data_IF_588633291848
#
_entry.id   IF_588633291848
#
_cell.length_a   1.000
_cell.length_b   1.000
_cell.length_c   1.000
_cell.angle_alpha   90.00
_cell.angle_beta   90.00
_cell.angle_gamma   90.00
#
_symmetry.space_group_name_H-M   'P 1'
#
loop_
_entity.id
_entity.type
_entity.pdbx_description
1 polymer ?
#
# COMPACT_ATOMS: atom_id res chain seq x y z
N UNK A 1 -3.47 -22.05 9.69
CA UNK A 1 -4.20 -21.93 11.12
C UNK A 1 -5.89 -21.09 10.83
N UNK A 2 -6.61 -21.83 11.69
CA UNK A 2 -8.26 -21.03 11.04
C UNK A 2 -8.44 -19.50 11.55
N UNK A 3 -8.88 -19.13 10.65
CA UNK A 3 -9.50 -17.93 11.15
C UNK A 3 -11.06 -17.16 11.08
N UNK A 4 -10.78 -16.68 11.84
CA UNK A 4 -11.89 -16.03 12.27
C UNK A 4 -12.56 -14.61 11.74
N UNK A 5 -13.34 -13.76 12.04
CA UNK A 5 -13.64 -12.59 11.12
C UNK A 5 -14.72 -12.14 11.92
N UNK A 6 -14.27 -10.94 12.52
CA UNK A 6 -15.60 -10.68 12.82
C UNK A 6 -16.03 -8.73 12.24
N UNK A 7 -17.16 -8.33 11.67
CA UNK A 7 -17.76 -7.22 11.06
C UNK A 7 -17.17 -6.09 12.00
N UNK A 8 -16.49 -4.83 11.15
CA UNK A 8 -16.27 -3.61 11.76
C UNK A 8 -17.74 -2.83 12.70
N UNK A 9 -18.57 -2.84 12.45
CA UNK A 9 -20.20 -2.83 13.25
C UNK A 9 -20.20 -3.27 14.22
N UNK A 10 -19.78 -4.49 14.50
CA UNK A 10 -19.81 -5.53 15.56
C UNK A 10 -19.25 -5.16 16.96
N UNK A 11 -18.21 -4.64 16.09
CA UNK A 11 -17.17 -4.23 17.03
C UNK A 11 -17.36 -3.18 18.33
N UNK A 12 -18.29 -2.34 17.65
CA UNK A 12 -18.81 -0.78 18.49
C UNK A 12 -17.16 0.40 18.52
N UNK A 13 -16.10 -0.18 17.76
CA UNK A 13 -15.51 0.53 18.16
C UNK A 13 -15.15 1.95 16.73
N UNK A 14 -15.70 2.07 15.62
CA UNK A 14 -15.49 2.57 14.84
C UNK A 14 -16.30 3.51 14.68
N UNK A 15 -16.09 5.16 14.26
CA UNK A 15 -16.79 5.53 14.34
C UNK A 15 -17.93 5.77 13.15
N UNK A 16 -19.11 6.24 12.58
CA UNK A 16 -19.99 6.18 11.51
C UNK A 16 -19.26 6.34 10.61
N UNK A 17 -18.15 7.54 10.00
CA UNK A 17 -17.85 7.61 8.78
C UNK A 17 -16.67 6.61 8.59
N UNK A 18 -16.04 6.02 9.34
CA UNK A 18 -15.38 4.91 8.84
C UNK A 18 -16.49 3.01 8.44
N UNK A 19 -17.50 3.52 9.19
CA UNK A 19 -18.42 2.03 8.82
C UNK A 19 -19.36 2.53 7.50
N UNK A 20 -19.56 4.07 7.59
CA UNK A 20 -19.93 4.22 5.94
C UNK A 20 -19.02 4.11 4.61
N UNK A 21 -17.77 4.44 5.11
CA UNK A 21 -16.71 4.19 4.04
C UNK A 21 -16.56 3.03 4.17
N UNK A 22 -16.89 1.87 4.78
CA UNK A 22 -15.87 0.66 4.42
C UNK A 22 -17.92 -0.54 3.84
N UNK A 23 -19.09 0.47 4.30
CA UNK A 23 -20.45 0.21 3.25
C UNK A 23 -20.60 0.34 1.86
N UNK A 24 -20.22 2.10 1.54
CA UNK A 24 -20.19 2.27 0.49
C UNK A 24 -20.98 2.75 0.65
N UNK A 25 -21.48 3.75 1.81
CA UNK A 25 -22.63 4.48 1.70
C UNK A 25 -22.50 5.44 0.73
N UNK A 26 -24.39 6.36 0.17
CA UNK A 26 -24.68 7.46 -0.41
C UNK A 26 -23.61 8.22 0.21
N UNK A 27 -22.69 9.45 -1.16
CA UNK A 27 -22.14 10.20 -0.61
C UNK A 27 -20.66 10.43 -0.54
N UNK A 28 -20.08 8.89 0.14
CA UNK A 28 -18.64 8.42 0.37
C UNK A 28 -17.62 8.73 -1.41
N UNK A 29 -18.93 8.77 -2.26
CA UNK A 29 -18.35 9.00 -3.92
C UNK A 29 -17.45 10.27 -3.50
N UNK A 30 -18.08 11.50 -3.18
CA UNK A 30 -17.46 12.60 -3.23
C UNK A 30 -16.37 12.62 -2.23
N UNK A 31 -15.52 12.25 -1.78
CA UNK A 31 -14.49 11.61 -0.96
C UNK A 31 -13.22 10.30 -1.46
N UNK A 32 -13.78 10.48 -2.46
CA UNK A 32 -13.07 9.32 -3.35
C UNK A 32 -12.73 8.94 -4.84
N UNK A 33 -12.16 9.22 -5.49
CA UNK A 33 -12.03 8.99 -7.30
C UNK A 33 -12.29 7.66 -7.81
N UNK A 34 -12.24 6.83 -6.74
CA UNK A 34 -12.14 5.06 -7.47
C UNK A 34 -12.83 4.33 -6.05
N UNK A 35 -13.20 3.09 -6.57
CA UNK A 35 -13.94 2.51 -5.15
C UNK A 35 -12.74 2.13 -4.85
N UNK A 36 -12.72 1.10 -3.57
CA UNK A 36 -11.78 0.34 -2.70
C UNK A 36 -12.15 -0.63 -2.87
N UNK A 37 -11.65 -1.29 -4.13
CA UNK A 37 -11.97 -2.72 -4.72
C UNK A 37 -10.69 -2.71 -5.60
N UNK A 38 -10.43 -4.12 -6.38
CA UNK A 38 -9.50 -4.18 -7.01
C UNK A 38 -10.12 -3.51 -8.82
N UNK A 39 -10.91 -3.33 -8.83
CA UNK A 39 -11.57 -2.53 -10.22
C UNK A 39 -11.07 -1.10 -9.81
N UNK A 40 -10.64 -0.43 -8.64
CA UNK A 40 -11.11 0.80 -8.77
C UNK A 40 -9.36 1.04 -8.46
N UNK A 41 -8.23 0.10 -7.70
CA UNK A 41 -6.91 -0.12 -8.10
C UNK A 41 -6.84 0.27 -9.67
N UNK A 42 -7.19 -1.07 -10.35
CA UNK A 42 -7.01 -1.07 -11.28
C UNK A 42 -7.16 0.14 -12.52
N UNK A 43 -8.13 0.83 -12.17
CA UNK A 43 -8.68 1.92 -12.97
C UNK A 43 -7.47 3.24 -12.56
N UNK A 44 -7.41 3.54 -11.11
CA UNK A 44 -6.34 4.33 -10.73
C UNK A 44 -4.83 4.52 -11.02
N UNK A 45 -4.52 2.83 -11.96
CA UNK A 45 -3.36 2.82 -12.11
C UNK A 45 -3.40 2.99 -13.75
N UNK A 46 -4.48 2.71 -13.78
CA UNK A 46 -5.03 3.09 -16.09
C UNK A 46 -4.35 4.32 -16.39
N UNK A 47 -3.33 4.03 -17.12
CA UNK A 47 -2.46 5.69 -17.56
C UNK A 47 -1.71 6.15 -16.65
N UNK A 48 -1.09 5.65 -15.93
CA UNK A 48 -0.42 6.37 -15.16
C UNK A 48 0.93 6.11 -14.83
N UNK A 49 1.69 6.89 -16.08
CA UNK A 49 3.15 6.76 -16.11
C UNK A 49 4.18 7.52 -15.07
N UNK A 50 5.39 7.68 -14.66
CA UNK A 50 6.27 8.11 -14.46
C UNK A 50 7.38 8.68 -15.33
N UNK A 51 8.15 9.62 -15.56
CA UNK A 51 9.20 10.28 -16.64
C UNK A 51 10.37 8.76 -15.96
N UNK A 52 11.41 8.47 -16.60
CA UNK A 52 11.96 7.60 -16.74
C UNK A 52 13.33 7.89 -15.92
N UNK A 53 13.93 9.31 -16.19
CA UNK A 53 14.64 10.25 -15.53
C UNK A 53 14.04 10.13 -14.09
N UNK A 54 13.23 10.40 -13.97
CA UNK A 54 12.14 10.61 -12.33
C UNK A 54 12.63 9.03 -11.58
N UNK A 55 12.04 7.83 -12.83
CA UNK A 55 12.46 6.44 -12.26
C UNK A 55 13.79 6.08 -11.53
N UNK A 56 14.94 6.50 -12.75
CA UNK A 56 16.44 6.24 -12.27
C UNK A 56 16.90 7.07 -10.88
N UNK A 57 16.33 8.55 -10.49
CA UNK A 57 16.94 9.04 -9.81
C UNK A 57 15.86 8.37 -8.21
N UNK A 58 14.86 7.89 -9.06
CA UNK A 58 14.34 6.97 -7.40
C UNK A 58 15.61 5.68 -7.00
N UNK A 59 15.12 4.97 -7.90
CA UNK A 59 16.45 3.63 -7.68
C UNK A 59 17.08 3.98 -7.25
N UNK A 60 18.68 4.89 -8.17
CA UNK A 60 19.32 5.13 -7.25
C UNK A 60 19.32 5.88 -5.64
N UNK A 61 18.93 6.51 -5.32
CA UNK A 61 18.36 6.92 -4.25
C UNK A 61 18.23 5.77 -3.28
N UNK A 62 17.29 4.64 -3.76
CA UNK A 62 16.99 3.03 -2.78
C UNK A 62 18.17 3.04 -2.51
N UNK A 63 18.67 2.53 -3.68
CA UNK A 63 20.54 1.79 -3.92
C UNK A 63 21.12 2.39 -2.43
N UNK A 64 21.31 3.53 -2.84
CA UNK A 64 21.97 4.86 -1.67
C UNK A 64 21.85 4.09 -0.35
N UNK A 65 20.49 4.24 -0.06
CA UNK A 65 20.17 3.78 1.40
C UNK A 65 20.23 2.63 2.11
N UNK A 66 20.22 1.34 0.76
CA UNK A 66 20.67 -0.19 0.97
C UNK A 66 21.98 -0.30 0.84
N UNK A 67 22.48 0.40 0.50
CA UNK A 67 24.17 0.04 0.37
C UNK A 67 24.77 -0.38 1.55
N UNK A 68 24.66 -0.40 2.34
CA UNK A 68 25.35 -0.93 3.74
C UNK A 68 24.26 -1.61 4.48
N UNK A 69 22.97 -2.26 3.90
CA UNK A 69 22.16 -3.54 4.20
C UNK A 69 22.83 -4.77 3.16
N UNK A 70 21.96 -5.97 3.80
CA UNK A 70 21.66 -6.68 3.21
C UNK A 70 20.59 -6.95 2.43
N UNK A 71 19.75 -6.05 1.82
CA UNK A 71 18.76 -6.89 1.64
C UNK A 71 18.33 -8.05 0.56
N UNK A 72 17.05 -8.81 0.83
CA UNK A 72 16.60 -10.49 0.84
C UNK A 72 16.75 -10.04 -0.64
N UNK A 73 16.93 -11.27 -1.48
CA UNK A 73 16.52 -11.18 -3.18
C UNK A 73 15.61 -10.63 -3.71
N UNK A 74 14.37 -10.69 -2.72
CA UNK A 74 13.13 -10.12 -3.33
C UNK A 74 12.76 -8.85 -3.49
N UNK A 75 13.95 -8.38 -2.42
CA UNK A 75 13.81 -6.48 -2.10
C UNK A 75 14.36 -6.07 -3.57
N UNK A 76 15.65 -6.37 -3.79
CA UNK A 76 16.41 -6.34 -4.92
C UNK A 76 15.92 -6.36 -6.33
N UNK A 77 15.19 -7.53 -6.40
CA UNK A 77 14.36 -7.48 -7.64
C UNK A 77 12.85 -6.54 -7.82
N UNK A 78 12.34 -6.07 -6.90
CA UNK A 78 11.64 -4.89 -6.89
C UNK A 78 11.88 -3.44 -6.83
N UNK A 79 13.19 -3.40 -6.48
CA UNK A 79 14.12 -2.22 -6.77
C UNK A 79 14.43 -2.34 -8.37
N UNK A 80 14.84 -3.37 -8.87
CA UNK A 80 15.28 -2.91 -10.17
C UNK A 80 13.80 -3.14 -11.01
N UNK A 81 12.80 -3.47 -10.42
CA UNK A 81 11.89 -3.44 -11.36
C UNK A 81 10.61 -1.95 -11.22
N UNK A 82 11.33 -1.31 -10.36
CA UNK A 82 10.89 -0.20 -10.33
C UNK A 82 11.39 0.95 -11.58
N UNK A 83 12.59 0.45 -12.55
CA UNK A 83 12.81 1.20 -13.81
C UNK A 83 12.19 0.83 -14.99
N UNK A 84 11.13 -0.65 -14.80
CA UNK A 84 10.19 -0.55 -15.60
C UNK A 84 9.54 0.86 -15.46
N UNK A 85 9.19 1.02 -16.87
CA UNK A 85 8.01 2.33 -17.26
C UNK A 85 6.79 1.76 -16.94
N UNK A 86 6.22 0.94 -16.96
CA UNK A 86 4.67 0.36 -16.27
C UNK A 86 4.85 -0.10 -15.09
N UNK A 87 5.99 0.00 -14.32
CA UNK A 87 6.01 -0.33 -12.74
C UNK A 87 5.03 0.58 -12.13
N UNK A 88 4.30 0.15 -11.13
CA UNK A 88 3.38 0.71 -10.26
C UNK A 88 3.76 0.29 -9.13
N UNK A 89 3.62 1.06 -7.81
CA UNK A 89 4.18 0.83 -6.52
C UNK A 89 2.31 0.74 -5.93
N UNK A 90 2.17 -0.11 -4.92
CA UNK A 90 1.60 0.04 -3.59
C UNK A 90 1.81 0.21 -2.26
N UNK A 91 1.27 1.45 -2.04
CA UNK A 91 2.52 2.07 -0.88
C UNK A 91 1.98 2.04 0.68
N UNK A 92 2.42 1.86 1.64
CA UNK A 92 1.79 2.23 3.16
C UNK A 92 2.74 2.66 3.70
N UNK A 93 2.68 4.08 4.69
CA UNK A 93 3.16 4.65 5.36
C UNK A 93 2.87 4.11 6.93
N UNK A 94 3.98 4.71 8.24
CA UNK A 94 4.08 5.10 9.23
C UNK A 94 4.86 5.71 9.58
N UNK A 95 4.85 6.15 10.94
CA UNK A 95 6.05 6.61 11.89
C UNK A 95 7.10 5.21 12.15
N UNK A 96 8.84 6.17 12.42
CA UNK A 96 9.47 4.90 12.84
C UNK A 96 9.28 4.93 14.66
N UNK A 97 9.00 3.65 14.86
CA UNK A 97 8.53 3.68 16.03
C UNK A 97 9.85 2.08 16.82
N UNK A 98 9.90 2.55 18.01
CA UNK A 98 10.82 1.90 18.27
C UNK A 98 9.36 0.73 18.79
N UNK A 99 10.67 -0.95 18.89
CA UNK A 99 10.34 -2.17 18.85
C UNK A 99 9.45 -2.34 17.76
N UNK A 100 8.92 -1.66 16.69
CA UNK A 100 8.00 -2.26 15.74
C UNK A 100 6.75 -1.58 15.62
N UNK A 101 6.44 -0.72 16.73
CA UNK A 101 5.29 -0.22 16.75
C UNK A 101 3.82 -0.99 16.97
N UNK A 102 2.73 0.26 17.05
CA UNK A 102 1.58 -0.12 16.69
C UNK A 102 1.51 -1.67 16.45
N UNK A 103 0.32 -2.80 16.88
CA UNK A 103 0.19 -4.30 16.01
C UNK A 103 0.03 -3.92 14.77
N UNK A 104 -1.15 -2.96 14.50
CA UNK A 104 -1.13 -2.57 12.89
C UNK A 104 0.10 -2.40 11.97
N UNK A 105 0.81 -1.90 12.25
CA UNK A 105 1.92 -1.89 11.19
C UNK A 105 2.46 -3.11 10.97
N UNK A 106 2.70 -4.39 11.09
CA UNK A 106 2.85 -5.35 10.42
C UNK A 106 1.52 -5.59 9.53
N UNK A 107 0.32 -5.67 9.94
CA UNK A 107 -0.36 -5.91 8.96
C UNK A 107 -0.49 -5.35 8.14
N UNK A 108 -0.42 -3.47 8.16
CA UNK A 108 -0.42 -2.78 7.05
C UNK A 108 0.64 -3.05 5.90
N UNK A 109 1.78 -3.37 6.79
CA UNK A 109 2.84 -4.44 5.37
C UNK A 109 2.76 -5.27 4.56
N UNK A 110 1.98 -6.43 5.35
CA UNK A 110 1.43 -7.46 5.12
C UNK A 110 0.61 -7.46 4.09
N UNK A 111 -0.57 -6.40 4.23
CA UNK A 111 -1.57 -6.28 3.58
C UNK A 111 -0.92 -5.60 1.91
N UNK A 112 -0.68 -4.48 1.91
CA UNK A 112 0.30 -3.78 0.54
C UNK A 112 1.28 -4.81 -0.20
N UNK A 113 1.82 -5.63 0.61
CA UNK A 113 2.95 -6.66 0.10
C UNK A 113 2.00 -7.79 -0.53
N UNK A 114 0.86 -8.42 -0.05
CA UNK A 114 -0.61 -9.00 -0.56
C UNK A 114 -1.20 -8.78 -1.92
N UNK A 115 -1.49 -7.03 -1.94
CA UNK A 115 -2.32 -6.32 -2.78
C UNK A 115 -1.13 -6.07 -3.64
N UNK A 116 0.00 -5.97 -3.84
CA UNK A 116 1.12 -5.48 -4.83
C UNK A 116 1.27 -7.07 -5.55
N UNK A 117 0.76 -7.94 -5.28
CA UNK A 117 1.31 -9.40 -5.85
C UNK A 117 0.49 -9.94 -6.93
#
# INVERSE_FOLDING_TARGET
MERSTVPYADTGHFRPIVLDHLAGSAGMEAFSTFPFSETGISAAAAGRTFDAGARDILVQALEGQYAGLDPRPAARTSLDRLRDPRALTITTGHQLCLFGGPRYVPYKILNVIRLAR
#
